data_IF_680258469492
#
_entry.id   IF_680258469492
#
_cell.length_a   1.000
_cell.length_b   1.000
_cell.length_c   1.000
_cell.angle_alpha   90.00
_cell.angle_beta   90.00
_cell.angle_gamma   90.00
#
_symmetry.space_group_name_H-M   'P 1'
#
loop_
_entity.id
_entity.type
_entity.pdbx_description
1 polymer ?
#
# COMPACT_ATOMS: atom_id res chain seq x y z
N UNK A 1 -2.11 -20.44 -7.30
CA UNK A 1 -2.80 -20.06 -6.29
C UNK A 1 -2.86 -18.78 -6.19
N UNK A 2 -4.07 -18.03 -5.06
CA UNK A 2 -4.38 -16.83 -5.39
C UNK A 2 -3.17 -16.27 -4.26
N UNK A 3 -2.74 -14.99 -4.78
CA UNK A 3 -1.65 -13.88 -4.10
C UNK A 3 -2.37 -13.76 -2.54
N UNK A 4 -1.35 -13.90 -1.81
CA UNK A 4 -1.81 -13.61 -0.66
C UNK A 4 -1.41 -12.21 -0.25
N UNK A 5 -1.96 -11.67 -0.37
CA UNK A 5 -1.97 -9.87 -0.18
C UNK A 5 -2.98 -9.41 1.01
N UNK A 6 -1.82 -8.69 1.97
CA UNK A 6 -2.93 -8.18 2.92
C UNK A 6 -2.00 -6.84 3.46
N UNK A 7 -2.75 -5.61 4.10
CA UNK A 7 -2.89 -4.68 4.27
C UNK A 7 -2.40 -4.51 5.97
N UNK A 8 -2.11 -3.55 6.24
CA UNK A 8 -0.99 -3.44 7.80
C UNK A 8 -1.23 -1.89 7.95
N UNK A 9 -1.71 -1.11 9.36
CA UNK A 9 -0.81 -0.02 9.50
C UNK A 9 0.48 0.45 10.14
N UNK A 10 1.29 0.75 9.56
CA UNK A 10 2.55 0.90 10.30
C UNK A 10 2.28 0.89 11.87
N UNK A 11 1.41 1.36 11.91
CA UNK A 11 1.77 1.61 13.88
C UNK A 11 1.14 0.22 14.32
N UNK A 12 1.25 -0.49 13.76
CA UNK A 12 0.59 -2.03 14.28
C UNK A 12 2.15 -2.51 14.33
N UNK A 13 2.41 -3.31 15.15
CA UNK A 13 3.45 -4.38 15.57
C UNK A 13 3.73 -5.46 14.41
N UNK A 14 5.11 -5.10 13.80
CA UNK A 14 5.58 -5.95 12.84
C UNK A 14 5.49 -7.82 13.29
N UNK A 15 5.16 -8.37 12.19
CA UNK A 15 4.91 -9.78 12.86
C UNK A 15 6.04 -10.53 11.55
N UNK A 16 6.03 -11.87 12.29
CA UNK A 16 6.84 -12.82 11.17
C UNK A 16 5.52 -13.13 10.15
N UNK A 17 4.36 -13.35 10.52
CA UNK A 17 3.16 -13.54 9.85
C UNK A 17 3.15 -12.77 8.45
N UNK A 18 3.66 -11.46 8.39
CA UNK A 18 3.43 -10.29 7.54
C UNK A 18 4.29 -10.68 6.63
N UNK A 19 5.71 -11.57 6.05
CA UNK A 19 5.69 -11.99 5.21
C UNK A 19 7.04 -10.41 4.46
N UNK A 20 6.43 -10.18 3.17
CA UNK A 20 7.11 -9.29 2.88
C UNK A 20 6.43 -7.80 2.81
N UNK A 21 7.37 -6.84 3.52
CA UNK A 21 6.32 -5.66 4.18
C UNK A 21 6.91 -4.86 3.31
N UNK A 22 5.74 -4.01 2.64
CA UNK A 22 6.23 -2.95 1.20
C UNK A 22 5.08 -1.53 2.21
N UNK A 23 5.90 -0.42 2.24
CA UNK A 23 5.53 0.82 2.42
C UNK A 23 5.09 1.41 1.03
N UNK A 24 4.04 1.97 1.09
CA UNK A 24 3.84 2.91 -0.58
C UNK A 24 3.32 4.30 -0.11
N UNK A 25 3.65 4.71 1.40
CA UNK A 25 3.63 5.84 1.27
C UNK A 25 4.18 6.84 1.30
N UNK A 26 4.03 8.18 0.42
CA UNK A 26 5.00 9.22 -0.10
C UNK A 26 6.13 9.46 0.95
N UNK A 27 5.56 9.83 1.98
CA UNK A 27 6.35 10.46 3.38
C UNK A 27 6.56 9.26 4.15
N UNK A 28 7.71 9.17 5.09
CA UNK A 28 8.11 8.23 5.56
C UNK A 28 6.88 9.09 7.00
N UNK A 29 6.68 7.75 7.84
CA UNK A 29 5.18 7.75 8.95
C UNK A 29 5.66 8.80 10.25
N UNK A 30 4.73 9.54 10.47
CA UNK A 30 5.26 10.24 11.58
C UNK A 30 6.28 9.07 13.25
N UNK A 31 6.90 9.35 13.62
CA UNK A 31 7.43 8.50 15.01
C UNK A 31 7.65 6.89 14.61
N UNK A 32 7.52 6.84 13.31
CA UNK A 32 7.98 5.44 13.55
C UNK A 32 9.78 5.46 13.21
N UNK A 33 10.36 4.70 13.67
CA UNK A 33 11.81 4.03 13.59
C UNK A 33 11.71 3.11 12.13
N UNK A 34 12.79 3.10 11.61
CA UNK A 34 12.89 2.41 10.75
C UNK A 34 13.23 0.84 10.99
N UNK A 35 14.21 0.47 12.26
CA UNK A 35 13.88 -0.43 13.15
C UNK A 35 12.54 -1.43 13.79
N UNK A 36 11.34 -0.29 13.61
CA UNK A 36 10.10 -1.08 14.23
C UNK A 36 9.06 -1.10 13.06
N UNK A 37 9.24 0.02 11.88
CA UNK A 37 8.91 -0.60 11.06
C UNK A 37 9.34 -1.99 9.98
N UNK A 38 10.09 -2.60 10.58
CA UNK A 38 10.92 -3.60 9.80
C UNK A 38 10.43 -3.96 8.29
N UNK A 39 10.43 -2.89 7.34
CA UNK A 39 10.21 -2.92 6.11
C UNK A 39 11.06 -3.48 5.01
N UNK A 40 10.70 -4.46 3.92
CA UNK A 40 11.80 -5.13 3.11
C UNK A 40 11.49 -4.08 2.28
N UNK A 41 10.91 -3.24 1.50
CA UNK A 41 10.83 -2.09 0.73
C UNK A 41 9.87 -1.12 1.10
N UNK A 42 10.15 0.20 1.03
CA UNK A 42 9.43 1.36 0.60
C UNK A 42 9.73 1.76 -0.81
N UNK A 43 8.24 1.69 -1.11
CA UNK A 43 8.10 1.92 -2.59
C UNK A 43 6.96 2.43 -2.96
N UNK A 44 8.26 4.01 -2.64
CA UNK A 44 7.22 5.45 -3.12
C UNK A 44 6.92 5.81 -4.24
N UNK A 45 7.43 5.01 -5.30
CA UNK A 45 6.74 5.00 -7.05
C UNK A 45 5.78 4.71 -6.73
N UNK A 46 5.21 3.85 -6.22
CA UNK A 46 3.73 3.09 -6.03
C UNK A 46 2.84 3.89 -4.87
N UNK A 47 3.43 5.14 -4.39
CA UNK A 47 2.85 5.90 -3.61
C UNK A 47 1.62 6.80 -4.64
N UNK A 48 0.46 7.22 -4.37
CA UNK A 48 -0.06 8.26 -4.95
C UNK A 48 0.08 9.74 -4.91
N UNK A 49 -0.15 10.49 -6.51
CA UNK A 49 1.07 11.68 -6.50
C UNK A 49 0.45 12.35 -5.13
N UNK A 50 1.54 13.20 -5.08
CA UNK A 50 1.40 14.47 -4.11
C UNK A 50 0.17 15.04 -4.19
N UNK A 51 0.11 15.58 -5.50
CA UNK A 51 -1.54 16.36 -5.97
C UNK A 51 -2.95 15.98 -5.42
N UNK A 52 -2.70 14.22 -5.81
CA UNK A 52 -4.32 13.45 -5.93
C UNK A 52 -3.87 13.58 -4.20
N UNK A 53 -2.70 13.04 -3.10
CA UNK A 53 -2.91 12.58 -2.14
C UNK A 53 -3.55 14.40 -1.12
N UNK A 54 -3.08 15.08 -1.57
CA UNK A 54 -3.33 16.68 -0.65
C UNK A 54 -5.14 16.53 -1.45
N UNK A 55 -5.25 16.55 -2.47
CA UNK A 55 -6.77 16.58 -2.66
C UNK A 55 -7.77 15.67 -2.33
N UNK A 56 -7.18 14.36 -1.94
CA UNK A 56 -8.12 13.30 -0.88
C UNK A 56 -7.99 13.93 0.06
N UNK A 57 -7.14 14.32 1.54
CA UNK A 57 -6.90 15.02 2.37
C UNK A 57 -7.75 14.05 3.20
N UNK A 58 -7.65 12.65 3.27
CA UNK A 58 -8.13 11.53 4.52
C UNK A 58 -9.79 11.80 4.09
N UNK A 59 -10.47 12.68 3.85
CA UNK A 59 -12.02 12.47 3.43
C UNK A 59 -12.37 11.39 2.72
N UNK A 60 -13.33 10.53 3.70
CA UNK A 60 -13.79 9.48 3.01
C UNK A 60 -14.98 9.43 1.93
N UNK A 61 -15.54 11.02 2.03
CA UNK A 61 -16.41 10.94 1.22
C UNK A 61 -15.94 11.19 -0.36
N UNK A 62 -14.28 11.63 -0.65
CA UNK A 62 -13.45 11.60 -2.20
C UNK A 62 -13.22 10.53 -1.91
N UNK A 63 -13.11 9.25 -1.50
CA UNK A 63 -12.25 7.94 -1.50
C UNK A 63 -13.06 7.34 -2.72
N UNK A 64 -14.13 7.37 -3.30
CA UNK A 64 -14.84 6.64 -4.75
C UNK A 64 -14.11 6.97 -5.45
N UNK A 65 -13.62 8.48 -5.57
CA UNK A 65 -12.97 9.37 -6.93
C UNK A 65 -11.29 9.28 -6.78
N UNK A 66 -10.89 9.22 -5.38
CA UNK A 66 -9.64 9.12 -5.08
C UNK A 66 -9.00 7.65 -5.34
N UNK A 67 -9.90 6.34 -5.22
CA UNK A 67 -9.66 5.17 -5.96
C UNK A 67 -9.77 5.15 -7.00
N UNK A 68 -10.54 5.93 -7.99
CA UNK A 68 -10.73 6.14 -9.56
C UNK A 68 -9.08 6.80 -10.09
N UNK A 69 -9.20 7.46 -9.68
CA UNK A 69 -7.38 8.47 -9.61
C UNK A 69 -6.50 7.74 -9.51
N UNK A 70 -6.25 7.17 -8.16
CA UNK A 70 -5.07 6.15 -8.23
C UNK A 70 -5.10 5.08 -8.85
N UNK A 71 -6.17 4.44 -9.28
CA UNK A 71 -5.96 3.33 -10.09
C UNK A 71 -4.98 3.93 -10.97
N UNK A 72 -5.56 5.11 -12.02
CA UNK A 72 -5.44 5.66 -12.93
C UNK A 72 -3.74 5.96 -12.95
N UNK A 73 -3.13 6.75 -11.92
CA UNK A 73 -2.31 6.78 -11.56
C UNK A 73 -0.97 5.22 -11.52
N UNK A 74 -1.42 4.43 -10.81
CA UNK A 74 -1.10 2.96 -10.97
C UNK A 74 -1.10 2.44 -12.21
N UNK A 75 -1.21 2.63 -13.30
CA UNK A 75 -1.37 1.84 -14.82
C UNK A 75 0.20 2.24 -15.20
N UNK A 76 0.89 3.13 -14.88
CA UNK A 76 2.13 3.23 -15.42
C UNK A 76 3.47 2.34 -14.18
N UNK A 77 2.41 1.52 -13.27
CA UNK A 77 3.49 0.87 -12.66
C UNK A 77 2.70 -0.76 -12.87
N UNK A 78 2.69 -1.32 -13.84
CA UNK A 78 2.13 -2.42 -14.15
C UNK A 78 3.14 -3.35 -13.63
N UNK A 79 4.47 -3.16 -13.84
CA UNK A 79 5.29 -3.99 -13.63
C UNK A 79 5.87 -4.01 -12.34
N UNK A 80 5.67 -3.07 -11.55
CA UNK A 80 5.78 -3.24 -9.82
C UNK A 80 4.42 -3.87 -9.39
N UNK A 81 3.56 -3.75 -9.97
CA UNK A 81 2.31 -4.34 -9.47
C UNK A 81 2.13 -5.91 -9.72
N UNK A 82 2.94 -6.65 -10.89
CA UNK A 82 3.19 -7.71 -11.07
C UNK A 82 4.03 -8.28 -10.61
N UNK A 83 5.33 -7.45 -9.81
CA UNK A 83 6.56 -8.29 -9.24
C UNK A 83 5.82 -8.39 -7.84
N UNK A 84 4.83 -7.58 -7.18
CA UNK A 84 4.42 -8.20 -5.98
C UNK A 84 3.50 -8.78 -5.70
N UNK A 85 2.14 -9.39 -7.36
CA UNK A 85 2.22 -10.54 -7.33
C UNK A 85 2.50 -11.94 -7.63
N UNK A 86 3.72 -11.71 -8.06
CA UNK A 86 4.78 -12.62 -8.47
C UNK A 86 5.27 -13.65 -6.83
N UNK A 87 4.98 -12.05 -6.47
CA UNK A 87 5.73 -12.32 -5.16
C UNK A 87 4.98 -12.96 -4.11
N UNK A 88 3.51 -12.29 -4.03
CA UNK A 88 2.58 -12.86 -3.40
C UNK A 88 2.27 -13.84 -3.46
N UNK A 89 2.45 -14.72 -4.35
CA UNK A 89 2.24 -16.21 -4.94
C UNK A 89 3.16 -17.46 -4.28
N UNK A 90 4.32 -16.78 -3.46
CA UNK A 90 4.93 -17.50 -3.29
C UNK A 90 5.12 -17.07 -1.65
N UNK A 91 4.18 -16.31 -1.03
CA UNK A 91 4.22 -16.23 0.60
C UNK A 91 3.69 -14.80 0.82
N UNK A 92 3.07 -14.36 1.68
CA UNK A 92 2.45 -13.63 2.30
C UNK A 92 3.14 -12.04 1.77
N UNK A 93 2.42 -11.03 1.50
CA UNK A 93 3.22 -9.51 0.98
C UNK A 93 1.78 -8.59 1.78
N UNK A 94 2.63 -7.96 2.72
CA UNK A 94 2.08 -7.18 3.33
C UNK A 94 2.02 -5.21 3.34
N UNK A 95 1.18 -4.92 2.48
CA UNK A 95 1.42 -3.51 2.29
C UNK A 95 0.82 -2.77 3.31
N UNK A 96 1.94 -2.01 3.53
CA UNK A 96 1.79 -0.82 5.15
C UNK A 96 1.74 0.43 5.04
N UNK A 97 1.18 1.04 5.68
CA UNK A 97 0.77 2.50 5.35
C UNK A 97 0.19 3.10 6.69
N UNK A 98 0.50 4.65 6.99
CA UNK A 98 0.05 5.54 7.86
C UNK A 98 -1.46 5.91 8.03
N UNK A 99 -1.94 5.77 7.15
CA UNK A 99 -3.15 6.48 7.72
C UNK A 99 -3.96 5.63 8.77
N UNK A 100 -4.88 6.39 9.25
CA UNK A 100 -5.59 5.90 10.64
C UNK A 100 -7.06 4.89 10.34
N UNK A 101 -7.25 5.65 9.18
CA UNK A 101 -9.02 5.19 8.02
C UNK A 101 -8.20 3.52 7.85
N UNK A 102 -9.22 2.75 7.98
CA UNK A 102 -8.22 1.21 7.65
C UNK A 102 -9.22 0.55 6.07
N UNK A 103 -9.90 1.48 5.93
CA UNK A 103 -10.60 1.17 5.00
C UNK A 103 -10.83 2.00 3.84
N UNK A 104 -10.22 3.34 4.00
CA UNK A 104 -10.14 4.23 2.78
C UNK A 104 -9.01 4.36 2.76
N UNK A 105 -8.09 4.06 2.14
CA UNK A 105 -6.82 4.33 1.77
C UNK A 105 -6.00 3.46 0.80
N UNK A 106 -4.95 4.35 0.39
CA UNK A 106 -3.98 3.48 -0.65
C UNK A 106 -3.43 2.38 -0.60
N UNK A 107 -3.35 1.55 0.34
CA UNK A 107 -3.13 0.19 0.24
C UNK A 107 -4.48 -0.56 0.00
N UNK A 108 -5.80 -0.33 0.55
CA UNK A 108 -6.76 -0.69 -0.12
C UNK A 108 -6.55 -0.92 -1.28
N UNK A 109 -6.31 -0.17 -2.13
CA UNK A 109 -6.54 0.17 -3.45
C UNK A 109 -5.73 -0.96 -4.39
N UNK A 110 -4.30 -0.23 -3.87
CA UNK A 110 -3.44 -1.26 -4.11
C UNK A 110 -3.07 -2.82 -4.03
N UNK A 111 -3.90 -3.09 -2.68
CA UNK A 111 -3.99 -4.50 -2.78
C UNK A 111 -4.84 -5.37 -3.61
N UNK A 112 -6.21 -4.74 -3.65
CA UNK A 112 -6.89 -4.99 -4.64
C UNK A 112 -6.53 -5.61 -5.91
N UNK A 113 -5.60 -4.31 -6.40
CA UNK A 113 -4.99 -4.54 -7.82
C UNK A 113 -3.91 -5.79 -7.80
N UNK A 114 -3.09 -5.83 -7.07
CA UNK A 114 -2.41 -7.03 -6.83
C UNK A 114 -3.34 -8.66 -6.43
N UNK A 115 -3.80 -8.19 -6.26
CA UNK A 115 -5.11 -9.64 -5.89
C UNK A 115 -5.61 -10.18 -7.59
N UNK A 116 -6.02 -8.91 -8.23
CA UNK A 116 -6.92 -9.14 -9.78
C UNK A 116 -5.75 -9.83 -10.41
N UNK A 117 -6.50 -11.06 -11.06
CA UNK A 117 -5.42 -11.64 -12.21
C UNK A 117 -5.82 -11.15 -13.47
#
# INVERSE_FOLDING_TARGET
>A
MAPDVRTKRVYDPAEPGDGYRVLIDRLWPRGVSRERARLDEWARDLAPSDDLRKWFNHDPKRYPEFRERYREELRAHTDRIDELRVRASHGPVTIVYGARDTEHNDAVVLAELVRAS
#
